data_IF_483065404145
#
_entry.id   IF_483065404145
#
_cell.length_a   1.000
_cell.length_b   1.000
_cell.length_c   1.000
_cell.angle_alpha   90.00
_cell.angle_beta   90.00
_cell.angle_gamma   90.00
#
_symmetry.space_group_name_H-M   'P 1'
#
loop_
_entity.id
_entity.type
_entity.pdbx_description
1 polymer ?
#
# COMPACT_ATOMS: atom_id res chain seq x y z
N UNK A 1 10.67 -4.84 -19.99
CA UNK A 1 9.39 -4.44 -19.48
C UNK A 1 9.64 -5.86 -18.34
N UNK A 2 10.16 -5.23 -17.17
CA UNK A 2 9.88 -6.16 -16.09
C UNK A 2 8.68 -6.27 -15.30
N UNK A 3 7.84 -7.53 -14.95
CA UNK A 3 6.36 -7.57 -14.25
C UNK A 3 6.76 -8.46 -13.34
N UNK A 4 6.80 -7.24 -11.99
CA UNK A 4 6.85 -7.61 -10.66
C UNK A 4 5.19 -8.77 -10.31
N UNK A 5 5.49 -9.69 -10.34
CA UNK A 5 4.47 -10.76 -9.83
C UNK A 5 4.27 -10.88 -8.38
N UNK A 6 2.88 -10.60 -7.95
CA UNK A 6 2.57 -10.48 -6.53
C UNK A 6 1.96 -11.55 -6.38
N UNK A 7 2.45 -12.57 -5.76
CA UNK A 7 1.51 -13.81 -5.53
C UNK A 7 1.11 -14.50 -4.46
N UNK A 8 -0.32 -13.23 -4.73
CA UNK A 8 -1.37 -13.19 -3.73
C UNK A 8 -2.04 -12.07 -4.75
N UNK A 9 -3.40 -12.28 -4.66
CA UNK A 9 -4.48 -11.35 -4.90
C UNK A 9 -4.29 -9.61 -4.41
N UNK A 10 -4.00 -9.08 -5.00
CA UNK A 10 -3.91 -7.65 -4.90
C UNK A 10 -5.13 -7.39 -4.79
N UNK A 11 -6.14 -6.84 -3.57
CA UNK A 11 -7.06 -6.28 -3.81
C UNK A 11 -7.33 -4.68 -4.21
N UNK A 12 -6.59 -4.21 -3.74
CA UNK A 12 -6.92 -2.45 -3.66
C UNK A 12 -5.29 -1.67 -4.01
N UNK A 13 -4.62 -0.72 -4.44
CA UNK A 13 -3.90 0.15 -4.51
C UNK A 13 -4.31 1.41 -5.23
N UNK A 14 -3.47 2.03 -4.36
CA UNK A 14 -4.14 3.51 -3.98
C UNK A 14 -2.86 4.50 -3.88
N UNK A 15 -2.39 5.48 -4.69
CA UNK A 15 -1.28 6.67 -4.38
C UNK A 15 -1.51 7.33 -3.76
N UNK A 16 -0.82 7.97 -2.58
CA UNK A 16 -0.70 8.66 -1.75
C UNK A 16 -0.99 10.05 -2.96
N UNK A 17 -2.14 11.14 -2.16
CA UNK A 17 -2.01 12.59 -2.93
C UNK A 17 -0.81 12.95 -3.57
N UNK A 18 0.09 13.19 -2.53
CA UNK A 18 1.53 14.05 -2.86
C UNK A 18 2.43 13.44 -3.71
N UNK A 19 1.59 11.79 -4.23
CA UNK A 19 2.47 10.65 -5.31
C UNK A 19 3.90 10.44 -4.40
N UNK A 20 4.12 10.18 -3.08
CA UNK A 20 5.88 10.01 -3.16
C UNK A 20 5.38 8.46 -2.74
N UNK A 21 4.00 8.21 -2.31
CA UNK A 21 4.02 7.07 -1.31
C UNK A 21 2.49 5.85 -2.53
N UNK A 22 2.94 4.82 -2.30
CA UNK A 22 1.19 4.03 -3.03
C UNK A 22 1.35 2.90 -1.69
N UNK A 23 -0.09 2.54 -1.41
CA UNK A 23 -0.06 1.39 -0.46
C UNK A 23 -0.83 0.41 -1.74
N UNK A 24 -0.07 -1.09 -0.96
CA UNK A 24 -0.66 -2.02 -1.73
C UNK A 24 -1.19 -2.87 -0.78
N UNK A 25 -2.41 -3.28 -0.84
CA UNK A 25 -2.89 -4.24 -0.05
C UNK A 25 -3.01 -5.90 -0.93
N UNK A 26 -2.38 -6.94 -0.11
CA UNK A 26 -2.66 -8.12 -1.02
C UNK A 26 -2.97 -8.91 0.13
N UNK A 27 -3.93 -9.92 -0.12
CA UNK A 27 -4.59 -10.79 1.17
C UNK A 27 -5.27 -9.88 2.19
N UNK A 28 -4.22 -10.54 3.82
CA UNK A 28 -4.34 -10.10 4.83
C UNK A 28 -3.47 -8.75 5.55
N UNK A 29 -2.43 -8.12 4.26
CA UNK A 29 -1.56 -7.53 4.72
C UNK A 29 -1.28 -5.78 3.70
N UNK A 30 -1.25 -5.37 4.46
CA UNK A 30 -0.90 -3.84 3.50
C UNK A 30 0.35 -3.17 3.97
N UNK A 31 0.82 -2.63 2.61
CA UNK A 31 2.38 -2.67 2.41
C UNK A 31 2.04 -1.18 1.62
N UNK A 32 3.06 -0.42 1.92
CA UNK A 32 3.11 1.41 1.85
C UNK A 32 4.68 1.09 1.80
N UNK A 33 4.76 1.48 0.08
CA UNK A 33 6.15 1.83 -0.94
C UNK A 33 6.28 3.70 -1.32
N UNK A 34 7.75 3.52 -0.85
CA UNK A 34 7.97 4.81 -1.36
C UNK A 34 8.13 4.86 -2.61
N UNK A 35 7.81 5.58 -3.76
CA UNK A 35 7.65 6.13 -4.99
C UNK A 35 9.41 6.80 -5.19
N UNK A 36 9.90 6.30 -5.96
CA UNK A 36 11.24 6.71 -6.25
C UNK A 36 11.02 8.22 -6.68
N UNK A 37 11.95 9.59 -6.53
CA UNK A 37 11.69 10.64 -7.64
C UNK A 37 12.84 10.49 -8.33
N UNK A 38 12.54 11.37 -8.88
CA UNK A 38 13.37 11.39 -10.26
C UNK A 38 15.07 11.19 -9.88
N UNK A 39 15.60 10.92 -8.73
CA UNK A 39 16.76 10.83 -8.70
C UNK A 39 17.12 9.13 -8.89
N UNK A 40 18.18 9.09 -9.29
CA UNK A 40 18.14 7.44 -9.38
C UNK A 40 18.56 6.71 -8.40
N UNK A 41 17.47 6.51 -7.82
CA UNK A 41 17.94 5.34 -6.43
C UNK A 41 18.02 4.19 -6.96
N UNK A 42 19.03 3.25 -6.74
CA UNK A 42 18.96 1.56 -6.77
C UNK A 42 18.12 0.97 -6.74
N UNK A 43 17.09 1.09 -5.84
CA UNK A 43 15.60 0.47 -5.10
C UNK A 43 14.58 1.56 -5.82
N UNK A 44 13.94 1.09 -6.94
CA UNK A 44 12.65 1.47 -6.95
C UNK A 44 11.30 1.55 -6.30
N UNK A 45 11.64 0.67 -5.10
CA UNK A 45 10.26 0.96 -4.65
C UNK A 45 10.94 -0.03 -3.07
N UNK A 46 11.19 1.07 -2.39
CA UNK A 46 11.37 1.18 -1.02
C UNK A 46 9.63 0.96 0.38
N UNK A 47 9.70 -0.44 0.38
CA UNK A 47 9.18 -0.33 1.79
C UNK A 47 9.15 0.23 3.06
N UNK A 48 8.48 1.39 2.68
CA UNK A 48 8.20 2.25 4.51
C UNK A 48 7.61 1.87 5.75
N UNK A 49 6.02 1.45 5.01
CA UNK A 49 5.52 0.48 6.29
C UNK A 49 5.07 -0.67 5.87
N UNK A 50 4.14 -1.47 6.71
CA UNK A 50 4.30 -2.65 6.46
C UNK A 50 2.56 -2.72 8.44
N UNK A 51 1.36 -2.56 7.52
CA UNK A 51 0.14 -3.25 8.27
C UNK A 51 -0.23 -4.56 7.86
N UNK A 52 -0.06 -5.30 9.29
CA UNK A 52 -0.87 -6.91 9.64
C UNK A 52 -1.51 -7.21 10.13
N UNK A 53 -2.61 -6.26 10.35
CA UNK A 53 -3.31 -6.75 11.83
C UNK A 53 -4.55 -6.50 11.19
N UNK A 54 -4.85 -6.87 9.57
CA UNK A 54 -6.55 -7.40 9.15
C UNK A 54 -5.96 -8.89 9.33
N UNK A 55 -7.24 -9.52 9.59
CA UNK A 55 -7.56 -11.13 9.30
C UNK A 55 -7.98 -11.88 8.12
N UNK A 56 -8.66 -10.82 7.61
CA UNK A 56 -9.69 -11.32 6.17
C UNK A 56 -8.56 -10.31 5.70
N UNK A 57 -9.52 -10.21 4.24
CA UNK A 57 -9.23 -9.44 2.64
C UNK A 57 -9.38 -7.92 3.02
N UNK A 58 -8.84 -7.29 2.38
CA UNK A 58 -8.81 -5.87 2.69
C UNK A 58 -9.99 -5.20 1.37
N UNK A 59 -10.76 -4.54 2.07
CA UNK A 59 -11.98 -3.98 1.32
C UNK A 59 -11.62 -2.92 0.24
N UNK A 60 -11.40 -1.83 1.08
CA UNK A 60 -10.96 -0.44 0.96
C UNK A 60 -9.97 0.02 1.49
N UNK A 61 -9.37 1.31 0.81
CA UNK A 61 -8.26 1.94 1.10
C UNK A 61 -8.27 3.52 0.95
N UNK A 62 -8.14 4.47 1.78
CA UNK A 62 -8.05 5.57 2.08
C UNK A 62 -6.98 6.39 2.68
N UNK A 63 -6.45 7.34 1.42
CA UNK A 63 -5.48 8.15 2.17
C UNK A 63 -6.04 9.68 2.59
N UNK A 64 -5.77 9.75 3.64
CA UNK A 64 -5.68 11.42 4.22
C UNK A 64 -5.12 12.50 3.26
N UNK A 65 -5.57 13.76 3.35
CA UNK A 65 -5.12 14.55 2.03
C UNK A 65 -4.04 15.57 2.44
N UNK A 66 -3.10 15.33 3.63
CA UNK A 66 -1.90 15.42 3.98
C UNK A 66 -0.67 14.36 3.81
N UNK A 67 -1.29 13.18 3.43
CA UNK A 67 -0.75 11.89 3.08
C UNK A 67 0.24 11.39 4.21
N UNK A 68 -0.46 11.68 5.66
CA UNK A 68 0.71 11.04 6.60
C UNK A 68 -0.40 9.99 7.25
N UNK A 69 -1.76 9.73 7.09
CA UNK A 69 -2.38 8.52 7.24
C UNK A 69 -3.11 7.92 5.97
N UNK A 70 -3.11 6.79 6.65
CA UNK A 70 -3.67 5.30 5.56
C UNK A 70 -5.10 4.70 6.81
N UNK A 71 -6.08 4.74 6.34
CA UNK A 71 -7.36 4.36 6.66
C UNK A 71 -7.15 3.33 5.81
N UNK A 72 -7.42 2.10 6.36
CA UNK A 72 -7.74 0.62 5.69
C UNK A 72 -8.65 -0.44 6.45
N UNK A 73 -10.20 -1.00 5.50
CA UNK A 73 -10.71 -1.19 5.55
C UNK A 73 -10.73 -2.99 5.36
N UNK A 74 -11.06 -3.48 6.31
CA UNK A 74 -10.96 -5.16 6.07
C UNK A 74 -12.59 -5.94 6.52
N UNK A 75 -12.82 -7.26 5.92
CA UNK A 75 -14.09 -7.83 5.66
C UNK A 75 -13.94 -8.52 7.14
N UNK A 76 -13.34 -8.57 7.49
CA UNK A 76 -13.35 -8.49 9.67
C UNK A 76 -14.07 -7.90 10.59
N UNK A 77 -14.73 -6.40 9.34
CA UNK A 77 -15.42 -5.45 10.30
C UNK A 77 -14.50 -4.69 10.72
N UNK A 78 -13.12 -4.91 10.66
CA UNK A 78 -11.93 -4.16 11.47
C UNK A 78 -11.57 -2.87 10.67
N UNK A 79 -11.31 -1.56 11.13
CA UNK A 79 -10.80 -0.51 10.27
C UNK A 79 -9.55 -0.25 11.28
N UNK A 80 -8.29 0.17 10.74
CA UNK A 80 -6.74 1.00 11.05
C UNK A 80 -6.42 1.63 10.26
#
# INVERSE_FOLDING_TARGET
IGIHRFGHDVHTIKFSPDSKSVAICRGSRCEIYTCPSADRQFNLFTLKFVLRSFHDKTTCIDWTSDSRVLAVGSADMTTQ
#
